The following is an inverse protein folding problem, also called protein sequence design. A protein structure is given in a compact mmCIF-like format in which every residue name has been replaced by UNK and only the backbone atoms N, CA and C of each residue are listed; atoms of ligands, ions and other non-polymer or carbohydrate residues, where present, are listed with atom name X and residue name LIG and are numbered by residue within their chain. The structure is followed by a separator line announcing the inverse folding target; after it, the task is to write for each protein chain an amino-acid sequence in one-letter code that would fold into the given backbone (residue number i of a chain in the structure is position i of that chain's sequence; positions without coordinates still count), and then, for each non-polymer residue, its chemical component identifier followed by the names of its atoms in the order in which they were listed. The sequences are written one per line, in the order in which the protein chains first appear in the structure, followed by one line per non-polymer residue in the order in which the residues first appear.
data_IF_126712167347
#
_entry.id   IF_126712167347
#
_cell.length_a   1.000
_cell.length_b   1.000
_cell.length_c   1.000
_cell.angle_alpha   90.00
_cell.angle_beta   90.00
_cell.angle_gamma   90.00
#
_symmetry.space_group_name_H-M   'P 1'
#
loop_
_entity.id
_entity.type
_entity.pdbx_description
1 polymer ?
#
# COMPACT_ATOMS: atom_id res chain seq x y z
N UNK A 1 5.93 0.76 41.36
CA UNK A 1 6.38 1.84 40.59
C UNK A 1 6.00 1.08 39.16
N UNK A 2 6.64 -0.15 38.82
CA UNK A 2 5.89 -0.61 37.15
C UNK A 2 4.74 -1.14 37.20
N UNK A 3 3.97 -1.62 38.07
CA UNK A 3 2.87 -2.38 38.22
C UNK A 3 1.39 -1.44 38.30
N UNK A 4 2.14 -0.01 38.73
CA UNK A 4 1.29 0.70 39.16
C UNK A 4 1.20 1.58 37.93
N UNK A 5 2.58 1.86 36.64
CA UNK A 5 2.53 2.71 35.31
C UNK A 5 1.44 1.52 34.48
N UNK A 6 2.13 0.16 34.43
CA UNK A 6 1.59 -0.95 34.09
C UNK A 6 -0.11 -0.63 33.45
N UNK A 7 -0.84 -1.01 35.08
CA UNK A 7 -2.52 -0.83 35.42
C UNK A 7 -2.24 0.39 34.69
N UNK A 8 -1.76 1.71 34.67
CA UNK A 8 -2.37 2.96 34.03
C UNK A 8 -2.76 3.00 32.73
N UNK A 9 -1.75 2.63 31.96
CA UNK A 9 -1.64 2.68 30.68
C UNK A 9 -3.00 1.32 30.07
N UNK A 10 -2.86 0.51 31.24
CA UNK A 10 -4.07 -0.62 30.76
C UNK A 10 -5.32 0.43 31.03
N UNK A 11 -5.28 1.24 32.19
CA UNK A 11 -6.80 2.05 32.03
C UNK A 11 -7.08 3.00 31.43
N UNK A 12 -5.71 3.49 30.28
CA UNK A 12 -5.78 4.55 29.55
C UNK A 12 -6.04 4.08 28.65
N UNK A 13 -5.49 2.75 27.91
CA UNK A 13 -6.07 2.44 26.78
C UNK A 13 -7.64 1.81 26.48
N UNK A 14 -8.06 1.29 27.89
CA UNK A 14 -9.00 0.53 27.70
C UNK A 14 -10.30 1.88 27.96
N UNK A 15 -9.71 3.31 28.53
CA UNK A 15 -11.41 4.17 28.88
C UNK A 15 -10.88 5.62 27.38
N UNK A 16 -9.80 5.16 26.39
CA UNK A 16 -9.33 6.05 25.25
C UNK A 16 -10.81 5.71 24.82
N UNK A 17 -11.62 4.47 24.36
CA UNK A 17 -13.31 4.26 23.48
C UNK A 17 -14.32 4.71 24.43
N UNK A 18 -14.57 5.78 24.40
CA UNK A 18 -16.37 6.16 25.10
C UNK A 18 -17.37 5.41 24.42
N UNK A 19 -17.28 4.87 23.66
CA UNK A 19 -18.72 4.13 23.09
C UNK A 19 -18.32 3.04 23.75
N UNK A 20 -16.96 2.58 23.95
CA UNK A 20 -16.65 0.54 24.97
C UNK A 20 -16.83 0.98 26.40
N UNK A 21 -16.52 2.14 26.69
CA UNK A 21 -16.71 2.45 28.04
C UNK A 21 -18.20 2.79 28.22
N UNK A 22 -19.24 3.41 27.80
CA UNK A 22 -20.26 2.99 27.85
C UNK A 22 -20.94 2.01 28.08
N UNK A 23 -20.66 1.06 26.69
CA UNK A 23 -21.24 -0.26 26.74
C UNK A 23 -20.63 -1.38 28.16
N UNK A 24 -19.36 -1.41 28.63
CA UNK A 24 -19.41 -1.62 29.81
C UNK A 24 -19.80 -1.25 31.08
N UNK A 25 -20.11 0.12 30.98
CA UNK A 25 -21.15 0.53 32.23
C UNK A 25 -22.22 0.30 32.39
N UNK A 26 -23.03 -0.09 30.48
CA UNK A 26 -24.62 -0.36 30.94
C UNK A 26 -24.31 -2.40 31.23
N UNK A 27 -23.24 -2.54 31.24
CA UNK A 27 -23.22 -4.24 31.44
C UNK A 27 -23.16 -4.20 33.40
N UNK A 28 -22.21 -3.48 33.38
CA UNK A 28 -22.19 -3.27 34.94
C UNK A 28 -23.69 -2.80 35.75
N UNK A 29 -24.39 -2.37 34.96
CA UNK A 29 -25.32 -1.92 35.54
C UNK A 29 -26.96 -2.95 35.34
N UNK A 30 -26.74 -3.60 34.10
CA UNK A 30 -27.73 -4.76 34.23
C UNK A 30 -27.06 -5.36 35.08
N UNK A 31 -25.84 -6.05 35.48
CA UNK A 31 -25.27 -7.14 36.57
C UNK A 31 -25.71 -6.61 38.11
N UNK A 32 -25.87 -5.74 38.15
CA UNK A 32 -26.34 -5.24 39.68
C UNK A 32 -27.33 -4.84 39.86
N UNK A 33 -28.63 -4.77 38.69
CA UNK A 33 -29.88 -4.47 38.48
C UNK A 33 -30.15 -3.01 39.00
N UNK A 34 -29.67 -2.38 38.47
CA UNK A 34 -30.13 -0.82 38.30
C UNK A 34 -30.30 -0.66 36.73
N UNK A 35 -31.86 -0.97 36.68
CA UNK A 35 -32.18 -0.88 35.09
C UNK A 35 -32.56 0.69 35.09
N UNK A 36 -32.69 1.18 36.00
CA UNK A 36 -33.30 2.67 35.30
C UNK A 36 -31.73 3.45 35.03
N UNK A 37 -30.56 3.50 35.22
CA UNK A 37 -30.01 3.74 34.73
C UNK A 37 -28.79 3.23 33.55
N UNK A 38 -29.27 1.70 33.61
CA UNK A 38 -29.06 0.86 32.28
C UNK A 38 -30.02 1.47 31.58
N UNK A 39 -31.17 1.53 31.33
CA UNK A 39 -32.14 2.21 30.65
C UNK A 39 -31.41 3.13 29.83
N UNK A 40 -31.39 4.44 30.41
CA UNK A 40 -30.38 5.73 30.03
C UNK A 40 -29.41 5.32 29.44
N UNK A 41 -28.37 4.81 29.99
CA UNK A 41 -27.30 4.38 29.05
C UNK A 41 -27.57 4.16 28.02
N UNK A 42 -28.44 2.90 27.87
CA UNK A 42 -28.63 1.94 26.41
C UNK A 42 -29.14 3.08 25.44
N UNK A 43 -29.98 4.29 25.92
CA UNK A 43 -30.88 5.19 24.69
C UNK A 43 -29.22 6.13 24.87
N UNK A 44 -28.82 6.68 25.63
CA UNK A 44 -27.30 7.60 24.98
C UNK A 44 -26.45 6.96 24.12
N UNK A 45 -26.36 5.35 24.14
CA UNK A 45 -24.99 4.83 23.27
C UNK A 45 -26.54 4.51 21.89
N UNK A 46 -27.51 4.45 22.09
CA UNK A 46 -28.15 4.34 20.47
C UNK A 46 -28.21 5.61 19.86
N UNK A 47 -28.80 6.84 20.48
CA UNK A 47 -28.15 8.29 19.91
C UNK A 47 -27.30 8.46 19.64
N UNK A 48 -25.79 8.18 20.04
CA UNK A 48 -24.16 8.21 20.09
C UNK A 48 -24.02 7.24 18.49
N UNK A 49 -24.90 6.54 18.55
CA UNK A 49 -24.68 5.55 17.09
C UNK A 49 -25.17 6.59 15.65
N UNK A 50 -26.27 6.83 15.88
CA UNK A 50 -27.05 7.96 14.76
C UNK A 50 -26.15 9.08 14.28
N UNK A 51 -25.02 9.74 15.37
CA UNK A 51 -24.37 10.86 15.20
C UNK A 51 -23.24 10.39 15.02
N UNK A 52 -22.53 9.24 14.86
CA UNK A 52 -21.14 8.49 14.33
C UNK A 52 -21.23 8.41 13.27
N UNK A 53 -19.99 9.31 12.58
CA UNK A 53 -20.21 8.77 11.00
C UNK A 53 -19.35 8.02 10.56
N UNK A 54 -18.73 7.43 11.38
CA UNK A 54 -17.85 6.32 10.68
C UNK A 54 -18.55 5.03 11.03
N UNK A 55 -18.66 4.00 9.92
CA UNK A 55 -19.48 2.66 9.81
C UNK A 55 -18.73 1.54 9.17
N UNK A 56 -17.61 1.29 10.13
CA UNK A 56 -16.35 0.04 9.73
C UNK A 56 -16.61 -0.88 10.87
N UNK A 57 -15.77 -2.26 10.22
CA UNK A 57 -15.88 -3.42 11.92
C UNK A 57 -16.03 -2.46 13.23
N UNK A 58 -15.27 -1.99 13.51
CA UNK A 58 -15.61 -1.53 14.87
C UNK A 58 -16.67 -0.94 15.37
N UNK A 59 -17.65 -0.36 14.27
CA UNK A 59 -18.70 0.46 14.53
C UNK A 59 -19.47 -1.11 14.51
N UNK A 60 -19.88 -1.74 14.07
CA UNK A 60 -20.74 -2.79 13.94
C UNK A 60 -20.39 -4.20 14.87
N UNK A 61 -19.29 -3.80 15.19
CA UNK A 61 -19.19 -4.65 16.49
C UNK A 61 -19.42 -4.04 17.55
N UNK A 62 -19.48 -2.76 18.11
CA UNK A 62 -19.85 -2.10 18.98
C UNK A 62 -21.69 -2.33 18.55
N UNK A 63 -21.96 -2.17 17.46
CA UNK A 63 -23.67 -2.27 17.38
C UNK A 63 -23.98 -3.79 18.13
N UNK A 64 -23.25 -5.08 17.50
CA UNK A 64 -23.27 -6.27 18.13
C UNK A 64 -23.47 -5.95 19.66
N UNK A 65 -22.75 -5.76 20.13
CA UNK A 65 -22.35 -5.45 21.78
C UNK A 65 -23.28 -4.97 22.48
N UNK A 66 -24.30 -3.69 22.07
CA UNK A 66 -25.36 -3.30 22.50
C UNK A 66 -27.01 -3.71 22.02
N UNK A 67 -26.71 -4.36 21.07
CA UNK A 67 -27.85 -5.32 20.81
C UNK A 67 -27.97 -6.23 21.45
N UNK A 68 -26.27 -7.20 22.22
CA UNK A 68 -26.54 -8.28 22.99
C UNK A 68 -27.20 -7.78 23.98
N UNK A 69 -26.22 -6.45 24.74
CA UNK A 69 -26.78 -5.89 25.94
C UNK A 69 -28.31 -5.83 25.99
N UNK A 70 -28.95 -4.68 25.23
CA UNK A 70 -30.02 -5.08 24.77
C UNK A 70 -30.98 -6.49 25.34
N UNK A 71 -30.60 -7.39 24.40
CA UNK A 71 -31.29 -8.71 24.32
C UNK A 71 -31.20 -9.29 25.48
N UNK A 72 -29.96 -9.37 26.76
CA UNK A 72 -29.76 -9.63 28.28
C UNK A 72 -31.04 -9.33 28.84
N UNK A 73 -31.42 -7.56 28.74
CA UNK A 73 -31.77 -6.99 29.57
C UNK A 73 -33.52 -7.57 29.57
N UNK A 74 -33.95 -7.58 27.96
CA UNK A 74 -35.05 -7.93 27.88
C UNK A 74 -35.26 -9.68 28.25
N UNK A 75 -34.41 -10.25 28.13
CA UNK A 75 -34.80 -11.77 28.37
C UNK A 75 -34.91 -12.27 29.81
N UNK A 76 -33.72 -11.45 30.46
CA UNK A 76 -33.82 -11.39 32.18
C UNK A 76 -34.85 -10.49 32.70
N UNK A 77 -36.03 -9.40 32.30
CA UNK A 77 -36.84 -8.76 32.76
C UNK A 77 -37.93 -8.39 32.02
N UNK A 78 -38.00 -9.03 30.98
CA UNK A 78 -39.71 -9.04 30.45
C UNK A 78 -39.27 -10.06 29.05
N UNK A 79 -39.43 -11.52 29.92
CA UNK A 79 -38.95 -12.66 28.61
C UNK A 79 -40.72 -12.76 27.77
N UNK A 80 -41.69 -12.40 28.28
CA UNK A 80 -42.49 -11.96 27.40
C UNK A 80 -43.10 -10.88 25.94
N UNK A 81 -41.85 -10.31 26.28
CA UNK A 81 -41.68 -9.59 25.64
C UNK A 81 -41.02 -9.42 23.71
N UNK A 82 -41.56 -8.95 22.63
CA UNK A 82 -40.89 -9.51 21.63
C UNK A 82 -39.16 -9.13 21.76
N UNK A 83 -38.35 -9.88 21.69
CA UNK A 83 -36.64 -9.94 21.67
C UNK A 83 -36.30 -9.16 20.32
N UNK A 84 -35.31 -8.55 20.85
CA UNK A 84 -34.44 -7.91 19.20
C UNK A 84 -33.33 -9.31 18.90
N UNK A 85 -33.47 -10.22 18.97
CA UNK A 85 -32.75 -11.45 18.29
C UNK A 85 -32.57 -10.95 16.95
N UNK A 86 -32.67 -10.38 15.68
CA UNK A 86 -32.81 -10.15 14.36
C UNK A 86 -31.47 -9.17 14.50
N UNK A 87 -32.01 -7.96 15.05
CA UNK A 87 -31.03 -7.34 15.13
C UNK A 87 -29.32 -7.44 15.63
N UNK A 88 -29.20 -8.47 16.99
CA UNK A 88 -28.18 -8.77 17.26
C UNK A 88 -28.05 -9.58 16.19
N UNK A 89 -28.27 -10.51 15.57
CA UNK A 89 -27.77 -11.66 14.47
C UNK A 89 -27.28 -10.62 13.14
N UNK A 90 -28.05 -9.50 12.37
CA UNK A 90 -27.55 -8.93 11.56
C UNK A 90 -26.14 -7.85 11.80
N UNK A 91 -26.24 -7.77 13.29
CA UNK A 91 -25.07 -6.65 13.22
C UNK A 91 -23.69 -7.84 13.66
N UNK A 92 -24.02 -8.96 13.98
CA UNK A 92 -23.20 -10.20 14.12
C UNK A 92 -22.43 -10.64 12.41
N UNK A 93 -23.41 -10.61 11.92
CA UNK A 93 -23.18 -11.09 10.46
C UNK A 93 -22.57 -9.28 9.54
N UNK A 94 -23.05 -8.56 9.67
CA UNK A 94 -22.02 -7.54 9.24
C UNK A 94 -20.39 -7.40 9.70
N UNK A 95 -20.28 -7.47 10.96
CA UNK A 95 -18.92 -7.60 11.80
C UNK A 95 -18.53 -8.64 11.00
N UNK A 96 -18.85 -9.96 10.81
CA UNK A 96 -18.10 -10.99 10.72
C UNK A 96 -17.55 -10.56 9.11
N UNK A 97 -18.44 -10.45 8.14
CA UNK A 97 -18.16 -10.31 6.77
C UNK A 97 -17.45 -8.79 6.45
N UNK A 98 -17.58 -8.12 7.19
CA UNK A 98 -16.18 -7.12 7.21
C UNK A 98 -15.13 -7.33 7.33
N UNK A 99 -15.07 -7.96 8.68
CA UNK A 99 -13.80 -8.25 9.54
C UNK A 99 -13.18 -9.78 8.15
N UNK A 100 -13.95 -10.54 8.05
CA UNK A 100 -13.32 -11.72 6.68
C UNK A 100 -13.14 -11.02 5.91
N UNK A 101 -13.76 -9.95 4.54
CA UNK A 101 -13.35 -9.38 3.76
C UNK A 101 -12.00 -8.80 3.74
N UNK A 102 -11.80 -8.40 5.21
CA UNK A 102 -10.60 -7.40 5.12
C UNK A 102 -8.85 -8.24 5.73
N UNK A 103 -9.68 -9.32 6.52
CA UNK A 103 -8.93 -10.33 6.20
C UNK A 103 -8.25 -11.12 5.48
N UNK A 104 -9.09 -11.38 4.04
CA UNK A 104 -9.10 -12.10 3.34
C UNK A 104 -8.68 -11.57 1.65
N UNK A 105 -8.55 -9.83 1.90
CA UNK A 105 -7.48 -8.98 1.53
C UNK A 105 -6.08 -8.79 1.69
N UNK A 106 -5.95 -9.03 2.88
CA UNK A 106 -4.43 -9.08 3.18
C UNK A 106 -3.86 -10.15 3.31
N UNK A 107 -4.71 -11.58 3.59
CA UNK A 107 -4.01 -12.63 2.88
C UNK A 107 -4.01 -12.47 1.76
N UNK A 108 -4.67 -12.51 0.41
CA UNK A 108 -4.25 -12.36 -1.14
C UNK A 108 -3.09 -11.57 -1.60
N UNK A 109 -2.93 -10.27 -0.52
CA UNK A 109 -2.17 -9.46 -1.31
C UNK A 109 -0.64 -9.76 -0.71
N UNK A 110 -0.58 -10.76 0.51
CA UNK A 110 0.71 -11.33 1.35
C UNK A 110 1.06 -12.32 0.41
N UNK A 111 0.02 -13.40 0.05
CA UNK A 111 0.48 -14.06 -0.63
C UNK A 111 0.72 -14.48 -2.13
N UNK A 112 0.74 -12.93 -3.07
CA UNK A 112 1.24 -12.55 -3.95
C UNK A 112 2.49 -11.55 -3.81
N UNK A 113 3.07 -11.18 -2.66
CA UNK A 113 4.30 -10.36 -2.43
C UNK A 113 5.53 -11.76 -1.73
N UNK A 114 4.98 -12.28 -0.67
CA UNK A 114 5.74 -13.12 -0.06
C UNK A 114 5.75 -14.85 -0.73
N UNK A 115 4.62 -15.43 -1.52
CA UNK A 115 4.34 -16.78 -2.01
C UNK A 115 3.87 -17.36 -0.87
N UNK A 116 3.54 -16.84 -0.19
CA UNK A 116 3.02 -17.73 1.35
C UNK A 116 1.61 -18.37 0.61
N UNK A 117 1.17 -19.69 0.99
CA UNK A 117 -0.09 -20.14 1.01
C UNK A 117 -1.24 -20.29 2.43
N UNK A 118 -2.32 -19.45 2.15
CA UNK A 118 -3.31 -19.51 2.93
C UNK A 118 -4.40 -19.64 2.37
N UNK A 119 -5.15 -21.13 3.00
CA UNK A 119 -6.60 -20.93 2.87
C UNK A 119 -7.83 -20.24 2.99
N UNK A 120 -8.72 -19.42 2.29
CA UNK A 120 -9.29 -18.53 2.97
C UNK A 120 -10.81 -18.96 2.59
N UNK A 121 -11.16 -20.10 3.88
CA UNK A 121 -12.27 -20.90 3.60
C UNK A 121 -13.29 -19.44 4.47
N UNK A 122 -14.71 -19.83 3.85
CA UNK A 122 -16.32 -19.01 3.23
C UNK A 122 -16.12 -17.69 2.90
N UNK A 123 -14.82 -17.80 1.71
CA UNK A 123 -14.88 -16.43 0.97
C UNK A 123 -16.40 -16.72 -0.14
N UNK A 124 -16.30 -17.33 -0.90
CA UNK A 124 -16.96 -17.82 -1.67
C UNK A 124 -18.06 -17.88 -0.98
N UNK A 125 -18.86 -18.56 0.01
CA UNK A 125 -20.01 -18.09 0.59
C UNK A 125 -20.81 -16.75 1.11
N UNK A 126 -19.69 -15.90 1.63
CA UNK A 126 -19.45 -14.74 1.57
C UNK A 126 -19.83 -13.99 0.88
N UNK A 127 -19.13 -13.99 -0.41
CA UNK A 127 -19.26 -13.01 -1.95
C UNK A 127 -20.56 -13.31 -2.44
N UNK A 128 -21.21 -14.61 -2.06
CA UNK A 128 -22.62 -14.57 -2.88
C UNK A 128 -23.83 -14.10 -1.73
N UNK A 129 -23.70 -14.02 -0.46
CA UNK A 129 -24.26 -13.30 0.41
C UNK A 129 -24.60 -11.60 0.11
N UNK A 130 -23.70 -11.82 -0.03
CA UNK A 130 -23.17 -10.03 -0.37
C UNK A 130 -24.26 -9.80 -1.46
N UNK A 131 -24.03 -10.43 -2.08
CA UNK A 131 -24.49 -9.99 -3.56
C UNK A 131 -26.13 -10.29 -3.78
N UNK A 132 -26.40 -11.42 -3.05
CA UNK A 132 -27.55 -12.13 -2.61
C UNK A 132 -28.50 -10.95 -1.56
N UNK A 133 -27.85 -10.54 -0.68
CA UNK A 133 -28.77 -9.21 0.27
C UNK A 133 -28.43 -7.73 -0.21
N UNK A 134 -28.07 -7.88 -1.34
CA UNK A 134 -27.29 -5.94 -1.64
C UNK A 134 -26.87 -5.39 -0.24
N UNK A 135 -25.38 -5.58 0.22
CA UNK A 135 -25.09 -5.44 1.09
C UNK A 135 -23.92 -4.71 0.82
N UNK A 136 -23.44 -4.74 -0.22
CA UNK A 136 -22.20 -3.61 -1.19
C UNK A 136 -22.92 -2.07 -1.07
N UNK A 137 -24.05 -1.80 -0.54
CA UNK A 137 -24.54 -0.33 -0.19
C UNK A 137 -23.58 -0.14 0.97
N UNK A 138 -23.40 -1.22 2.09
CA UNK A 138 -22.87 -0.19 2.84
C UNK A 138 -21.52 -0.19 2.78
N UNK A 139 -20.67 0.88 2.82
CA UNK A 139 -19.56 0.95 2.67
C UNK A 139 -18.54 0.64 2.77
N UNK A 140 -18.37 0.14 4.26
CA UNK A 140 -17.32 -0.80 4.39
C UNK A 140 -16.95 -2.35 3.36
N UNK A 141 -18.48 -2.92 3.82
CA UNK A 141 -18.78 -4.26 2.72
C UNK A 141 -18.13 -4.13 1.23
N UNK A 142 -18.59 -2.62 0.70
CA UNK A 142 -18.37 -2.48 -0.72
C UNK A 142 -17.09 -2.15 -1.35
N UNK A 143 -16.62 -1.83 -0.09
CA UNK A 143 -14.63 -1.37 -0.77
C UNK A 143 -14.71 -2.55 -0.65
N UNK A 144 -14.23 -3.73 0.56
CA UNK A 144 -13.47 -4.64 1.06
C UNK A 144 -13.64 -5.72 -0.73
N UNK A 145 -15.09 -5.73 -0.79
CA UNK A 145 -16.04 -6.40 -2.11
C UNK A 145 -15.20 -6.14 -3.26
N UNK A 146 -15.19 -4.86 -3.39
CA UNK A 146 -14.69 -4.44 -4.52
C UNK A 146 -13.27 -4.28 -4.87
N UNK A 147 -12.44 -4.70 -3.73
CA UNK A 147 -10.70 -4.78 -3.85
C UNK A 147 -10.68 -6.19 -4.14
N UNK A 148 -11.39 -7.34 -3.24
CA UNK A 148 -11.54 -8.66 -3.78
C UNK A 148 -11.50 -8.82 -5.16
N UNK A 149 -12.89 -8.42 -5.50
CA UNK A 149 -13.41 -8.78 -7.17
C UNK A 149 -12.15 -8.22 -8.00
N UNK A 150 -11.82 -6.99 -7.53
CA UNK A 150 -10.36 -6.43 -8.48
C UNK A 150 -9.28 -7.30 -8.63
N UNK A 151 -8.91 -7.60 -7.15
CA UNK A 151 -7.45 -8.72 -7.62
C UNK A 151 -8.01 -10.15 -7.74
N UNK A 152 -9.10 -10.70 -7.73
CA UNK A 152 -8.99 -12.02 -8.24
C UNK A 152 -10.22 -12.49 -9.15
N UNK A 153 -10.59 -11.49 -10.05
CA UNK A 153 -11.51 -11.12 -11.23
C UNK A 153 -10.85 -11.03 -12.22
N UNK A 154 -10.24 -11.72 -13.09
CA UNK A 154 -9.56 -11.05 -14.19
C UNK A 154 -10.36 -11.01 -15.71
N UNK A 155 -11.14 -11.27 -15.55
CA UNK A 155 -12.14 -10.39 -16.49
C UNK A 155 -12.77 -8.82 -16.75
N UNK A 156 -13.03 -8.94 -15.58
CA UNK A 156 -14.01 -7.79 -14.84
C UNK A 156 -13.34 -7.12 -14.28
N UNK A 157 -11.81 -6.78 -13.65
CA UNK A 157 -11.33 -6.25 -12.73
C UNK A 157 -11.75 -5.04 -12.96
N UNK A 158 -11.14 -4.40 -13.72
CA UNK A 158 -11.05 -2.72 -14.54
C UNK A 158 -12.47 -2.29 -13.92
N UNK A 159 -13.62 -2.92 -13.91
CA UNK A 159 -15.06 -2.58 -13.99
C UNK A 159 -15.08 -2.71 -12.03
N UNK A 160 -14.58 -3.37 -11.39
CA UNK A 160 -14.75 -3.79 -10.28
C UNK A 160 -13.53 -2.40 -9.09
N UNK A 161 -12.76 -2.15 -9.83
CA UNK A 161 -11.67 -1.47 -9.40
C UNK A 161 -11.94 0.26 -9.68
N UNK A 162 -12.98 0.15 -10.97
CA UNK A 162 -13.15 2.02 -11.26
C UNK A 162 -14.50 2.31 -10.22
N UNK A 163 -15.54 1.08 -9.82
CA UNK A 163 -16.22 1.22 -8.57
C UNK A 163 -15.79 1.18 -7.58
N UNK A 164 -14.61 0.71 -7.32
CA UNK A 164 -13.67 0.83 -5.49
C UNK A 164 -13.51 2.02 -5.78
N UNK A 165 -13.14 3.02 -6.82
CA UNK A 165 -12.50 4.38 -6.52
C UNK A 165 -13.85 5.62 -6.46
N UNK A 166 -14.69 5.12 -7.10
CA UNK A 166 -16.08 6.01 -6.59
C UNK A 166 -16.38 5.93 -5.42
N UNK A 167 -16.09 4.67 -5.25
CA UNK A 167 -16.65 4.31 -3.71
C UNK A 167 -15.78 4.51 -2.59
N UNK A 168 -14.91 4.67 -2.92
CA UNK A 168 -14.05 5.08 -1.62
C UNK A 168 -13.82 6.67 -1.85
N UNK A 169 -13.69 7.59 -3.02
CA UNK A 169 -14.38 9.01 -3.14
C UNK A 169 -15.33 9.65 -2.02
N UNK A 170 -16.27 8.77 -2.49
CA UNK A 170 -17.58 9.41 -1.63
C UNK A 170 -17.63 8.86 -0.30
N UNK A 171 -17.09 8.08 0.18
CA UNK A 171 -16.93 7.34 1.73
C UNK A 171 -15.71 8.02 2.55
N UNK A 172 -14.82 8.72 1.86
CA UNK A 172 -13.69 9.00 2.70
C UNK A 172 -13.93 9.41 4.57
N UNK A 173 -14.93 9.82 4.82
CA UNK A 173 -15.55 9.89 6.08
C UNK A 173 -16.01 8.85 6.90
N UNK A 174 -16.51 7.59 6.27
CA UNK A 174 -16.78 6.50 7.30
C UNK A 174 -15.21 5.90 7.63
N UNK A 175 -14.50 5.72 7.49
CA UNK A 175 -13.48 5.26 7.95
C UNK A 175 -12.30 5.90 8.47
N UNK A 176 -11.42 5.42 9.71
CA UNK A 176 -10.92 5.85 9.98
C UNK A 176 -9.52 6.04 9.33
N UNK A 177 -8.63 6.65 9.75
CA UNK A 177 -7.43 7.40 8.96
C UNK A 177 -6.75 5.91 8.58
N UNK A 178 -6.02 5.12 9.31
CA UNK A 178 -4.97 4.36 9.16
C UNK A 178 -5.93 2.94 8.49
N UNK A 179 -7.07 2.99 8.13
CA UNK A 179 -7.81 2.01 7.34
C UNK A 179 -7.88 2.24 6.18
N UNK A 180 -8.65 4.06 5.93
CA UNK A 180 -8.53 4.35 4.60
C UNK A 180 -7.14 4.51 3.72
N UNK A 181 -5.93 4.39 4.91
CA UNK A 181 -4.22 4.28 4.06
C UNK A 181 -4.34 3.12 3.57
N UNK A 182 -4.84 1.97 4.52
CA UNK A 182 -4.97 0.20 4.00
C UNK A 182 -5.49 0.27 2.85
N UNK A 183 -6.62 1.16 2.65
CA UNK A 183 -7.40 0.66 1.70
C UNK A 183 -6.71 1.69 0.08
N UNK A 184 -5.72 2.91 0.50
CA UNK A 184 -5.45 3.51 -0.67
C UNK A 184 -4.25 1.94 -0.89
N UNK A 185 -3.43 1.94 0.16
CA UNK A 185 -2.34 0.59 -0.41
C UNK A 185 -2.58 -0.20 -0.99
N UNK A 186 -3.58 -0.81 -0.81
CA UNK A 186 -4.37 -2.22 -1.43
C UNK A 186 -4.83 -1.74 -3.26
N UNK A 187 -5.54 -0.51 -3.32
CA UNK A 187 -5.41 -0.09 -4.68
C UNK A 187 -4.17 0.45 -5.36
N UNK A 188 -3.36 0.89 -5.16
CA UNK A 188 -1.98 1.19 -5.65
C UNK A 188 -1.57 -0.34 -6.21
N UNK A 189 -1.80 -1.20 -4.74
CA UNK A 189 -0.95 -2.26 -5.14
C UNK A 189 -1.33 -3.08 -6.40
N UNK A 190 -2.71 -3.03 -6.30
CA UNK A 190 -3.47 -3.60 -7.63
C UNK A 190 -3.12 -2.85 -8.84
N UNK A 191 -2.56 -1.54 -8.74
CA UNK A 191 -2.15 -0.80 -10.11
C UNK A 191 -0.57 -1.47 -10.60
N UNK A 192 0.05 -1.58 -9.82
CA UNK A 192 1.46 -1.91 -9.43
C UNK A 192 1.05 -3.53 -10.50
N UNK A 193 0.46 -4.42 -9.74
CA UNK A 193 -0.02 -5.65 -10.27
C UNK A 193 -0.19 -5.69 -11.95
N UNK A 194 -1.17 -4.64 -12.24
CA UNK A 194 -1.26 -4.53 -13.67
C UNK A 194 -0.37 -3.42 -14.25
N UNK A 195 0.53 -2.94 -14.00
CA UNK A 195 1.69 -2.33 -14.31
C UNK A 195 3.06 -3.72 -14.89
N UNK A 196 3.04 -4.43 -13.74
CA UNK A 196 3.97 -5.39 -14.00
C UNK A 196 3.25 -6.86 -15.09
N UNK A 197 1.87 -6.48 -15.53
CA UNK A 197 1.53 -6.99 -16.47
C UNK A 197 0.88 -6.61 -17.88
N UNK A 198 2.22 -5.71 -17.97
CA UNK A 198 2.37 -4.83 -19.03
C UNK A 198 0.81 -3.79 -19.50
N UNK A 199 0.40 -3.14 -18.55
CA UNK A 199 -1.22 -2.82 -18.98
C UNK A 199 -0.57 -1.22 -18.44
N UNK A 200 0.11 -0.29 -19.64
CA UNK A 200 0.53 0.99 -19.74
C UNK A 200 -0.40 1.72 -18.54
N UNK A 201 -2.01 1.35 -18.89
CA UNK A 201 -2.81 2.79 -18.33
C UNK A 201 -2.70 2.72 -17.16
N UNK A 202 -2.29 1.50 -16.52
CA UNK A 202 -2.35 2.02 -14.77
C UNK A 202 -0.94 2.55 -14.17
N UNK A 203 -0.17 3.33 -15.31
CA UNK A 203 0.91 4.01 -15.19
C UNK A 203 0.28 5.43 -14.52
N UNK A 204 -0.63 5.99 -15.13
CA UNK A 204 -1.03 7.06 -14.89
C UNK A 204 -1.97 7.26 -13.50
N UNK A 205 -2.58 5.98 -13.15
CA UNK A 205 -3.59 5.75 -12.59
C UNK A 205 -2.80 5.15 -10.96
N UNK A 206 -1.41 4.87 -10.99
CA UNK A 206 -0.70 4.92 -9.81
C UNK A 206 -0.01 5.96 -9.69
N UNK A 207 -0.32 7.16 -10.17
CA UNK A 207 0.53 8.31 -9.59
C UNK A 207 -0.80 9.35 -9.00
N UNK A 208 -2.20 8.99 -9.74
CA UNK A 208 -3.23 9.18 -9.16
C UNK A 208 -3.70 8.91 -7.72
N UNK A 209 -3.29 7.95 -7.50
CA UNK A 209 -3.26 7.77 -6.08
C UNK A 209 -2.68 7.83 -5.17
N UNK A 210 -1.42 7.85 -5.75
CA UNK A 210 -0.27 8.28 -4.47
C UNK A 210 -0.67 9.94 -4.41
N UNK A 211 -0.83 10.70 -5.56
CA UNK A 211 -1.13 12.41 -5.85
C UNK A 211 -1.87 12.42 -4.81
N UNK A 212 -3.65 11.63 -4.78
CA UNK A 212 -4.96 11.86 -3.88
C UNK A 212 -4.40 11.53 -2.53
N UNK A 213 -3.86 10.77 -2.69
CA UNK A 213 -3.41 9.96 -0.95
C UNK A 213 -2.09 10.80 0.16
N UNK A 214 -1.85 11.67 -0.47
CA UNK A 214 -0.60 12.22 -0.27
C UNK A 214 -0.79 13.48 -0.35
N UNK A 215 -1.52 14.52 -0.82
CA UNK A 215 -2.65 15.57 -0.92
C UNK A 215 -3.18 15.86 0.13
N UNK A 216 -4.40 14.51 -0.01
CA UNK A 216 -5.26 14.47 1.28
C UNK A 216 -4.89 14.07 3.18
N UNK A 217 -3.66 13.60 2.74
CA UNK A 217 -2.44 12.93 4.22
C UNK A 217 -3.21 11.91 4.25
N UNK A 218 -3.88 11.22 3.86
CA UNK A 218 -4.10 9.50 3.93
C UNK A 218 -2.90 8.86 3.87
N UNK A 219 -1.83 8.92 3.10
CA UNK A 219 -0.74 8.33 2.99
C UNK A 219 0.18 8.35 3.98
N UNK A 220 -0.18 9.47 5.25
CA UNK A 220 0.94 9.84 5.87
C UNK A 220 0.42 9.00 7.38
N UNK A 221 1.19 8.88 7.91
CA UNK A 221 1.46 7.81 9.17
C UNK A 221 2.18 8.82 10.26
N UNK A 222 1.24 8.78 11.66
CA UNK A 222 2.07 9.51 12.30
C UNK A 222 2.73 11.09 12.39
N UNK A 223 1.92 11.98 10.99
CA UNK A 223 2.20 12.97 10.39
C UNK A 223 4.08 12.64 9.76
N UNK A 224 4.14 11.28 9.54
CA UNK A 224 5.05 11.09 8.42
C UNK A 224 5.07 10.38 7.07
N UNK A 225 5.70 10.89 6.18
CA UNK A 225 5.69 9.70 4.97
C UNK A 225 6.74 8.33 4.91
N UNK A 226 6.53 7.22 4.84
CA UNK A 226 7.29 6.35 4.66
C UNK A 226 8.39 6.49 3.73
N UNK A 227 9.58 5.82 3.93
CA UNK A 227 10.72 6.23 2.67
C UNK A 227 10.09 4.96 1.65
N UNK A 228 9.34 4.05 1.49
CA UNK A 228 8.91 3.38 0.69
C UNK A 228 7.74 4.61 -0.46
N UNK A 229 6.85 5.10 0.82
CA UNK A 229 5.99 5.58 0.12
C UNK A 229 6.33 6.98 -0.90
N UNK A 230 7.24 7.70 -0.32
CA UNK A 230 7.91 8.76 -0.41
C UNK A 230 8.79 8.10 -2.16
N UNK A 231 9.47 7.17 -1.89
CA UNK A 231 10.23 7.12 -3.46
C UNK A 231 9.16 6.53 -4.14
N UNK A 232 8.07 5.29 -4.03
CA UNK A 232 7.59 5.14 -4.94
C UNK A 232 6.44 6.19 -5.91
N UNK A 233 5.80 7.42 -4.94
CA UNK A 233 4.98 8.35 -5.52
C UNK A 233 6.22 9.26 -6.72
N UNK A 234 7.24 9.50 -6.12
CA UNK A 234 8.48 10.42 -6.63
C UNK A 234 8.71 8.74 -8.43
N UNK A 235 8.59 7.69 -8.14
CA UNK A 235 8.99 7.05 -8.96
C UNK A 235 7.55 6.98 -9.90
N UNK A 236 6.03 7.01 -9.40
CA UNK A 236 5.24 7.15 -10.30
C UNK A 236 5.05 8.21 -11.13
N UNK A 237 5.15 9.73 -10.30
CA UNK A 237 5.39 10.68 -10.95
C UNK A 237 6.25 10.80 -12.18
N UNK A 238 7.55 10.36 -12.15
CA UNK A 238 8.82 10.37 -13.14
C UNK A 238 8.21 9.43 -14.35
N UNK A 239 6.84 8.33 -13.89
CA UNK A 239 7.00 7.32 -15.05
C UNK A 239 5.69 7.99 -16.15
N UNK A 240 4.91 9.23 -15.41
CA UNK A 240 4.25 9.33 -16.23
C UNK A 240 4.69 10.92 -16.77
N UNK A 241 5.95 11.10 -16.48
CA UNK A 241 6.67 12.60 -16.83
C UNK A 241 5.69 13.57 -15.98
N UNK A 242 5.16 13.56 -15.40
CA UNK A 242 5.06 14.65 -14.11
C UNK A 242 6.36 15.55 -13.53
N UNK A 243 6.86 16.10 -13.98
CA UNK A 243 8.46 16.48 -13.58
C UNK A 243 8.35 17.55 -12.43
N UNK A 244 7.37 18.40 -12.63
CA UNK A 244 6.91 19.49 -11.83
C UNK A 244 5.79 19.34 -10.55
N UNK A 245 5.30 18.30 -10.75
CA UNK A 245 4.84 17.85 -9.86
C UNK A 245 5.75 16.90 -8.67
N UNK A 246 6.74 15.98 -9.31
CA UNK A 246 7.74 15.63 -8.74
C UNK A 246 8.72 16.31 -7.59
N UNK A 247 9.24 17.48 -8.29
CA UNK A 247 10.24 18.64 -8.08
C UNK A 247 9.10 19.12 -6.71
N UNK A 248 8.62 19.51 -6.99
CA UNK A 248 7.48 20.65 -5.44
C UNK A 248 7.30 19.05 -4.87
N UNK A 249 6.37 17.97 -5.09
CA UNK A 249 6.87 17.25 -4.03
C UNK A 249 7.90 16.62 -3.09
N UNK A 250 9.03 16.57 -3.66
CA UNK A 250 10.34 15.89 -3.20
C UNK A 250 10.63 17.40 -2.02
N UNK A 251 10.41 18.96 -2.68
CA UNK A 251 11.00 19.47 -1.62
C UNK A 251 10.30 20.01 -0.86
N UNK A 252 8.73 20.03 -1.05
CA UNK A 252 7.58 20.25 0.11
C UNK A 252 7.40 18.96 1.05
N UNK A 253 7.30 17.70 0.34
CA UNK A 253 7.43 16.52 1.46
C UNK A 253 8.35 16.33 1.97
N UNK A 254 9.75 16.34 2.08
CA UNK A 254 10.81 16.40 2.75
C UNK A 254 10.73 16.46 4.11
N UNK A 255 10.10 17.70 4.97
CA UNK A 255 9.49 17.70 6.17
C UNK A 255 8.99 16.56 7.27
N UNK A 256 8.14 15.52 6.25
CA UNK A 256 7.50 14.13 6.54
C UNK A 256 8.13 13.46 6.36
N UNK A 257 9.30 13.29 6.46
CA UNK A 257 10.27 12.06 6.24
C UNK A 257 11.02 11.91 7.67
N UNK A 258 11.03 11.02 8.55
CA UNK A 258 12.04 10.44 9.35
C UNK A 258 13.27 11.47 9.38
N UNK A 259 13.94 12.01 10.55
CA UNK A 259 14.78 12.88 10.56
C UNK A 259 16.13 12.12 10.06
N UNK A 260 16.25 11.25 10.64
CA UNK A 260 17.90 10.57 10.08
C UNK A 260 17.43 10.34 8.32
N UNK A 261 16.27 10.38 8.08
CA UNK A 261 16.30 9.91 6.66
C UNK A 261 16.33 10.89 5.86
N UNK A 262 16.53 11.88 5.90
CA UNK A 262 15.51 13.04 5.32
C UNK A 262 16.26 13.55 3.94
N UNK A 263 17.64 14.29 4.67
CA UNK A 263 18.11 14.39 3.83
C UNK A 263 18.76 13.57 2.59
N UNK A 264 19.06 12.33 2.86
CA UNK A 264 19.66 11.27 2.21
C UNK A 264 18.80 10.79 1.07
N UNK A 265 17.45 10.42 1.25
CA UNK A 265 16.47 10.09 0.58
C UNK A 265 16.15 11.05 -0.77
N UNK A 266 15.69 12.37 -0.37
CA UNK A 266 15.35 13.48 -0.83
C UNK A 266 16.23 13.79 -1.80
N UNK A 267 17.67 14.02 -1.92
CA UNK A 267 18.77 14.00 -2.80
C UNK A 267 19.24 12.40 -3.85
N UNK A 268 18.31 11.36 -3.61
CA UNK A 268 18.66 10.54 -4.19
C UNK A 268 17.20 10.74 -4.91
N UNK A 269 15.90 11.01 -4.45
CA UNK A 269 14.70 11.52 -5.43
C UNK A 269 15.43 12.48 -6.18
N UNK A 270 15.23 13.42 -5.86
CA UNK A 270 16.29 14.69 -6.80
C UNK A 270 16.72 13.93 -7.71
N UNK A 271 18.30 13.28 -7.28
CA UNK A 271 19.23 12.77 -8.29
C UNK A 271 17.83 12.36 -9.61
N UNK A 272 17.09 11.44 -9.16
CA UNK A 272 16.62 10.49 -10.32
C UNK A 272 15.41 11.14 -10.82
N UNK A 273 14.84 12.63 -10.53
CA UNK A 273 14.08 13.09 -10.79
C UNK A 273 15.27 14.41 -12.41
N UNK A 274 16.44 14.76 -11.71
CA UNK A 274 17.13 15.32 -12.86
C UNK A 274 17.93 14.20 -13.65
N UNK A 275 18.10 13.22 -13.36
CA UNK A 275 18.36 11.78 -14.57
C UNK A 275 17.16 11.92 -15.49
N UNK A 276 15.79 11.90 -15.26
CA UNK A 276 14.75 12.07 -16.58
C UNK A 276 14.72 12.87 -16.97
N UNK A 277 15.38 14.13 -16.42
CA UNK A 277 15.72 15.54 -17.61
C UNK A 277 16.70 15.49 -18.05
N UNK A 278 17.21 14.29 -17.96
CA UNK A 278 19.00 14.60 -18.69
C UNK A 278 19.56 15.39 -18.12
N UNK A 279 19.69 16.09 -16.91
CA UNK A 279 20.00 16.74 -16.58
C UNK A 279 21.43 15.80 -15.79
N UNK A 280 22.28 14.95 -15.75
CA UNK A 280 23.53 14.30 -15.94
C UNK A 280 24.42 14.55 -14.94
N UNK A 281 24.98 16.05 -15.16
CA UNK A 281 26.38 16.60 -14.18
C UNK A 281 25.32 17.04 -12.78
N UNK A 282 24.02 17.56 -12.63
CA UNK A 282 23.28 17.83 -11.39
C UNK A 282 23.29 16.43 -10.52
N UNK A 283 22.17 15.23 -10.93
CA UNK A 283 22.05 13.77 -10.87
C UNK A 283 23.27 13.05 -10.34
N UNK A 284 24.48 13.28 -11.26
CA UNK A 284 25.51 12.71 -10.61
C UNK A 284 25.99 13.01 -9.16
N UNK A 285 26.10 14.80 -9.31
CA UNK A 285 26.81 15.50 -8.04
C UNK A 285 25.52 15.49 -6.51
N UNK A 286 24.93 15.25 -7.08
CA UNK A 286 23.19 14.47 -5.95
C UNK A 286 23.91 13.24 -5.34
N UNK A 287 24.30 12.34 -6.06
CA UNK A 287 24.49 10.81 -5.99
C UNK A 287 25.48 10.61 -5.26
N UNK A 288 26.62 11.50 -5.74
CA UNK A 288 27.49 11.37 -4.65
C UNK A 288 27.92 11.93 -3.09
N UNK A 289 26.69 13.02 -2.94
CA UNK A 289 26.21 12.87 -1.74
C UNK A 289 25.14 11.61 -0.91
N UNK A 290 24.76 11.20 -1.32
CA UNK A 290 23.77 9.85 -0.96
C UNK A 290 24.40 9.20 -0.24
N UNK A 291 24.27 8.76 0.66
CA UNK A 291 25.16 7.50 1.55
C UNK A 291 24.17 6.26 1.54
N UNK A 292 25.27 5.07 1.09
CA UNK A 292 24.59 3.76 0.74
C UNK A 292 24.48 2.57 2.05
N UNK A 293 23.01 3.11 2.82
CA UNK A 293 23.44 2.01 3.97
C UNK A 293 22.57 1.27 3.86
N UNK A 294 21.30 1.55 2.86
CA UNK A 294 20.24 0.69 1.71
C UNK A 294 20.95 0.11 0.44
N UNK A 295 21.18 -1.28 0.61
CA UNK A 295 21.51 -2.07 -0.87
C UNK A 295 20.93 -2.01 -1.64
N UNK A 296 19.70 -1.64 -1.71
CA UNK A 296 18.75 -1.54 -3.06
C UNK A 296 18.80 -0.04 -3.59
N UNK A 297 18.98 0.84 -2.51
CA UNK A 297 19.25 2.40 -2.72
C UNK A 297 20.62 2.46 -3.73
N UNK A 298 21.52 1.71 -3.16
CA UNK A 298 22.88 1.65 -3.74
C UNK A 298 22.59 0.93 -5.16
N UNK A 299 22.30 -0.07 -5.26
CA UNK A 299 22.23 -0.47 -6.59
C UNK A 299 21.35 0.25 -7.86
N UNK A 300 20.05 0.87 -7.24
CA UNK A 300 19.14 1.87 -8.01
C UNK A 300 20.41 3.24 -8.41
N UNK A 301 21.03 3.76 -7.45
CA UNK A 301 21.88 4.85 -7.75
C UNK A 301 23.20 4.37 -8.79
N UNK A 302 23.81 3.14 -8.79
CA UNK A 302 24.71 2.45 -9.70
C UNK A 302 24.18 2.31 -10.99
N UNK A 303 22.70 2.26 -11.01
CA UNK A 303 22.17 1.64 -12.39
C UNK A 303 22.08 2.88 -13.26
N UNK A 304 21.78 3.69 -12.67
CA UNK A 304 21.28 5.47 -13.30
C UNK A 304 22.95 5.99 -13.54
N UNK A 305 23.91 5.62 -12.90
CA UNK A 305 25.04 6.30 -12.95
C UNK A 305 25.67 5.20 -14.42
N UNK A 306 25.56 3.99 -14.33
CA UNK A 306 25.72 3.09 -15.67
C UNK A 306 25.22 3.95 -16.54
N UNK A 307 24.28 4.16 -16.62
CA UNK A 307 23.44 4.48 -18.10
C UNK A 307 23.96 5.67 -18.62
N UNK A 308 23.92 7.17 -17.24
CA UNK A 308 24.41 8.11 -17.96
C UNK A 308 25.93 7.99 -17.97
N UNK A 309 26.91 7.15 -17.31
CA UNK A 309 28.27 7.57 -18.04
C UNK A 309 28.25 6.86 -19.42
N UNK A 310 27.27 5.49 -20.07
CA UNK A 310 27.39 5.24 -20.67
C UNK A 310 26.38 6.41 -22.17
N UNK A 311 25.51 7.38 -21.31
CA UNK A 311 24.92 8.12 -22.42
C UNK A 311 25.90 9.14 -22.44
N UNK A 312 26.79 9.70 -21.71
CA UNK A 312 27.93 10.66 -21.95
C UNK A 312 29.40 9.98 -22.52
N UNK A 313 29.15 9.08 -23.04
CA UNK A 313 30.51 8.41 -23.67
C UNK A 313 31.90 8.21 -22.53
N UNK A 314 31.50 8.63 -21.57
CA UNK A 314 32.15 8.27 -20.35
C UNK A 314 33.06 6.71 -19.86
N UNK A 315 33.55 5.95 -21.33
CA UNK A 315 33.71 4.71 -21.50
C UNK A 315 34.70 4.26 -20.17
N UNK A 316 35.82 4.99 -19.99
CA UNK A 316 36.96 4.28 -18.79
C UNK A 316 36.38 4.26 -17.56
N UNK A 317 35.30 5.58 -17.38
CA UNK A 317 34.95 5.49 -16.20
C UNK A 317 33.22 4.32 -16.09
N UNK A 318 32.83 4.58 -16.95
CA UNK A 318 31.88 2.96 -16.67
C UNK A 318 32.47 1.63 -16.64
N UNK A 319 33.56 1.29 -17.29
CA UNK A 319 33.77 0.16 -17.34
C UNK A 319 34.32 0.31 -15.59
N UNK A 320 34.96 0.72 -15.47
CA UNK A 320 35.11 0.46 -13.89
C UNK A 320 33.74 1.08 -12.94
N UNK A 321 33.26 1.63 -13.00
CA UNK A 321 31.49 1.48 -12.51
C UNK A 321 30.95 -0.02 -12.43
N UNK A 322 31.47 -0.27 -13.24
CA UNK A 322 30.87 -1.87 -13.89
C UNK A 322 31.50 -2.77 -13.05
N UNK A 323 32.92 -3.08 -13.10
CA UNK A 323 33.53 -4.14 -12.42
C UNK A 323 33.61 -3.68 -11.09
N UNK A 324 32.93 -2.39 -10.56
CA UNK A 324 32.90 -2.22 -9.10
C UNK A 324 31.03 -2.87 -8.40
N UNK A 325 30.57 -2.70 -9.62
CA UNK A 325 28.90 -3.23 -9.09
C UNK A 325 29.63 -4.54 -9.38
N UNK A 326 30.05 -5.62 -10.41
CA UNK A 326 30.22 -6.84 -10.02
C UNK A 326 30.72 -7.34 -8.86
N UNK A 327 31.80 -6.92 -8.52
CA UNK A 327 32.56 -7.47 -6.85
C UNK A 327 31.15 -7.10 -6.15
N UNK A 328 31.00 -5.73 -6.04
CA UNK A 328 29.90 -5.38 -4.88
C UNK A 328 28.56 -6.44 -5.01
N UNK A 329 28.20 -6.97 -5.92
CA UNK A 329 26.89 -7.97 -5.81
C UNK A 329 27.46 -9.54 -5.82
N UNK A 330 28.93 -9.54 -5.82
CA UNK A 330 29.44 -11.24 -5.65
C UNK A 330 29.29 -11.02 -4.12
N UNK A 331 30.16 -10.34 -3.52
CA UNK A 331 30.45 -10.04 -1.84
C UNK A 331 29.53 -10.25 -1.35
N UNK A 332 28.09 -9.34 -1.73
CA UNK A 332 26.82 -9.03 -0.85
C UNK A 332 26.09 -10.58 -0.88
N UNK A 333 25.48 -11.38 0.29
CA UNK A 333 24.83 -13.15 0.17
C UNK A 333 23.74 -12.68 0.42
N UNK A 334 22.97 -11.14 0.71
CA UNK A 334 21.69 -11.33 1.18
C UNK A 334 21.60 -10.23 0.25
N UNK A 335 21.60 -10.35 -1.24
CA UNK A 335 20.62 -9.80 -2.44
C UNK A 335 19.33 -10.01 -3.13
N UNK A 336 19.66 -11.62 -2.71
CA UNK A 336 18.16 -12.01 -2.96
C UNK A 336 18.17 -11.98 -5.20
N UNK A 337 16.73 -11.64 -5.10
CA UNK A 337 16.44 -12.02 -6.73
C UNK A 337 17.50 -10.76 -7.41
N UNK A 338 17.06 -9.64 -6.97
CA UNK A 338 18.06 -8.16 -7.14
C UNK A 338 19.10 -8.63 -7.51
N UNK A 339 20.27 -9.55 -7.61
CA UNK A 339 21.58 -10.23 -7.88
C UNK A 339 21.38 -10.48 -9.20
N UNK A 340 20.53 -11.42 -9.68
CA UNK A 340 20.47 -11.37 -11.34
C UNK A 340 19.91 -10.18 -11.86
N UNK A 341 19.41 -9.43 -11.27
CA UNK A 341 19.23 -8.20 -12.35
C UNK A 341 20.13 -7.06 -12.80
N UNK A 342 21.11 -7.24 -11.36
CA UNK A 342 21.53 -6.38 -11.92
C UNK A 342 23.44 -6.62 -12.14
N UNK A 343 23.22 -7.82 -11.80
CA UNK A 343 24.15 -8.65 -12.67
C UNK A 343 23.91 -8.93 -14.44
N UNK A 344 22.79 -8.89 -14.80
CA UNK A 344 22.21 -9.15 -16.23
C UNK A 344 22.61 -7.57 -16.74
N UNK A 345 22.16 -6.20 -15.48
CA UNK A 345 22.70 -4.84 -16.11
C UNK A 345 24.14 -4.93 -16.62
N UNK A 346 24.93 -5.51 -15.47
CA UNK A 346 26.39 -5.06 -15.88
C UNK A 346 26.97 -5.94 -16.79
N UNK A 347 25.99 -7.20 -17.35
CA UNK A 347 26.31 -8.46 -18.52
C UNK A 347 26.74 -7.44 -19.85
N UNK A 348 25.14 -6.97 -19.78
CA UNK A 348 24.45 -6.56 -21.50
C UNK A 348 25.34 -5.27 -21.56
N UNK A 349 25.23 -4.55 -20.36
CA UNK A 349 25.98 -3.10 -20.76
C UNK A 349 27.62 -3.36 -21.50
N UNK A 350 28.22 -4.36 -20.67
CA UNK A 350 29.59 -4.65 -21.19
C UNK A 350 29.79 -5.43 -22.84
N UNK A 351 28.07 -6.09 -23.37
CA UNK A 351 28.18 -6.40 -24.51
C UNK A 351 27.87 -4.96 -25.62
N UNK A 352 27.41 -4.29 -25.05
CA UNK A 352 26.41 -3.19 -25.46
C UNK A 352 28.23 -2.28 -25.94
N UNK A 353 28.97 -1.99 -25.14
CA UNK A 353 30.09 -1.09 -25.26
C UNK A 353 31.01 -2.27 -26.27
N UNK A 354 30.63 -3.19 -26.47
CA UNK A 354 31.82 -4.11 -26.95
C UNK A 354 31.25 -4.87 -28.41
N UNK A 355 30.14 -4.91 -28.63
CA UNK A 355 29.40 -4.73 -29.99
C UNK A 355 30.18 -4.12 -31.32
N UNK A 356 30.24 -4.65 -32.38
CA UNK A 356 30.28 -4.05 -33.37
C UNK A 356 29.66 -2.55 -34.20
N UNK A 357 29.49 -1.73 -33.89
CA UNK A 357 28.60 -0.72 -34.90
C UNK A 357 27.77 -1.02 -35.83
N UNK A 358 29.30 -1.46 -36.82
CA UNK A 358 29.02 -1.86 -38.29
C UNK A 358 28.57 -3.55 -38.55
N UNK A 359 28.37 -4.31 -37.60
CA UNK A 359 27.98 -5.25 -38.09
C UNK A 359 26.66 -6.07 -37.82
N UNK A 360 25.30 -5.67 -38.41
CA UNK A 360 24.07 -5.87 -38.00
C UNK A 360 23.95 -7.52 -37.57
N UNK A 361 24.67 -8.44 -37.59
CA UNK A 361 24.84 -9.58 -37.21
C UNK A 361 25.20 -10.26 -36.29
N UNK A 362 25.60 -9.28 -35.56
CA UNK A 362 26.41 -9.20 -33.92
C UNK A 362 25.16 -8.11 -33.56
N UNK A 363 24.77 -6.84 -33.60
CA UNK A 363 23.65 -6.29 -33.10
C UNK A 363 22.26 -7.46 -32.99
N UNK A 364 22.10 -7.82 -34.00
CA UNK A 364 20.94 -9.13 -33.77
C UNK A 364 21.24 -9.73 -32.94
N UNK A 365 22.21 -10.44 -33.31
CA UNK A 365 22.44 -11.44 -31.84
C UNK A 365 22.25 -10.91 -30.79
N UNK A 366 22.93 -9.81 -29.90
CA UNK A 366 22.65 -9.19 -28.63
C UNK A 366 21.54 -8.39 -28.50
N UNK A 367 20.65 -8.37 -29.59
CA UNK A 367 19.17 -7.71 -29.43
C UNK A 367 18.02 -9.03 -29.06
N UNK A 368 18.67 -9.94 -29.46
CA UNK A 368 17.96 -11.46 -29.19
C UNK A 368 18.52 -11.95 -27.72
N UNK A 369 19.30 -11.90 -27.05
CA UNK A 369 20.29 -12.19 -25.92
C UNK A 369 19.09 -11.14 -24.98
N UNK A 370 19.25 -9.74 -25.61
CA UNK A 370 18.60 -9.26 -24.64
C UNK A 370 17.14 -9.33 -24.20
N UNK A 371 16.44 -9.25 -25.16
CA UNK A 371 14.75 -9.85 -25.14
C UNK A 371 14.93 -11.87 -24.15
N UNK A 372 15.60 -12.32 -24.62
CA UNK A 372 15.52 -13.75 -23.88
C UNK A 372 15.46 -13.58 -22.28
N UNK A 373 16.82 -12.57 -21.83
CA UNK A 373 16.98 -12.38 -20.49
C UNK A 373 16.23 -12.26 -19.90
N UNK A 374 16.27 -13.50 -18.71
CA UNK A 374 15.07 -13.18 -17.53
C UNK A 374 15.70 -13.47 -16.04
N UNK A 375 15.51 -11.90 -15.05
CA UNK A 375 15.34 -11.01 -14.74
C UNK A 375 16.43 -10.04 -15.90
N UNK A 376 15.71 -9.19 -16.66
CA UNK A 376 16.02 -7.76 -17.06
C UNK A 376 15.51 -6.51 -16.89
N UNK A 377 15.68 -6.13 -15.78
CA UNK A 377 14.90 -4.33 -15.70
C UNK A 377 14.98 -3.32 -16.58
N UNK A 378 16.26 -3.37 -17.02
CA UNK A 378 16.66 -2.04 -18.22
C UNK A 378 16.69 -2.39 -19.37
N UNK A 379 15.92 -3.71 -19.94
CA UNK A 379 15.60 -4.28 -21.00
C UNK A 379 15.03 -3.50 -22.37
N UNK A 380 14.10 -1.94 -21.78
CA UNK A 380 13.96 -0.85 -23.36
C UNK A 380 15.34 0.14 -23.28
N UNK A 381 15.83 0.20 -22.14
CA UNK A 381 16.68 1.08 -21.99
C UNK A 381 18.75 0.32 -23.12
N UNK A 382 18.74 -1.22 -22.88
CA UNK A 382 19.24 -1.53 -23.37
C UNK A 382 19.01 -1.59 -25.31
N UNK A 383 17.90 -1.83 -25.34
CA UNK A 383 17.77 -2.32 -26.50
C UNK A 383 17.29 -0.90 -27.66
N UNK A 384 16.94 0.64 -27.23
CA UNK A 384 16.87 1.42 -27.19
C UNK A 384 18.71 2.39 -27.89
N UNK A 385 20.01 1.83 -26.29
CA UNK A 385 20.82 2.11 -27.17
C UNK A 385 21.14 1.62 -28.02
N UNK A 386 21.27 0.12 -28.34
CA UNK A 386 21.33 -0.75 -29.33
C UNK A 386 21.44 -0.57 -30.61
N UNK A 387 19.95 0.12 -30.52
CA UNK A 387 19.12 0.88 -31.92
C UNK A 387 20.05 2.29 -32.46
N UNK A 388 20.61 2.70 -31.69
CA UNK A 388 21.54 4.05 -31.46
C UNK A 388 22.93 3.55 -32.45
N UNK A 389 23.28 2.74 -32.40
CA UNK A 389 24.54 2.19 -33.03
C UNK A 389 24.04 1.20 -34.18
#
# INVERSE_FOLDING_TARGET
MQKAVEKFLVFEELTADEIRNKIALAISFRQRNLDKVFQRTLSGLEESRETTGQRTDSFFRNEYLIEQEKYNFMADRQPAAKLNLQAVADALDKTFIIEKLKLSCRMIFHQALYKANYEISFLEDILEFIENKDLIKEPAIGVYYYILKAITEQQDDRRYFEQLRSLVQSSIRVFPPSELREIYLMGINYCIKKINAADEAYKRETFEWYKQGLESKILLENNQVTQKTYFNAVAAALLVKEFNWADRFIAGYKKWLPADQRENLSHFCRSKLLFEKKDYKSAMRLLAQVEYDDILLNLNAKSMLVKMLYEQEELDSLDSLLESVRTFIQRKKVIGYHKNIYSNLVKYTRKLVRVNPYSAEQKEKLRQEILAANPLAERQWLLEQLGQL
#
